data_IF_584775458676
#
_entry.id   IF_584775458676
#
_cell.length_a   1.000
_cell.length_b   1.000
_cell.length_c   1.000
_cell.angle_alpha   90.00
_cell.angle_beta   90.00
_cell.angle_gamma   90.00
#
_symmetry.space_group_name_H-M   'P 1'
#
loop_
_entity.id
_entity.type
_entity.pdbx_description
1 polymer ?
#
# COMPACT_ATOMS: atom_id res chain seq x y z
N UNK A 1 -14.48 29.08 15.98
CA UNK A 1 -15.15 28.58 14.83
C UNK A 1 -15.43 27.31 14.72
N UNK A 2 -16.64 26.69 14.96
CA UNK A 2 -16.75 24.92 14.46
C UNK A 2 -16.83 24.75 12.60
N UNK A 3 -16.77 25.56 12.05
CA UNK A 3 -16.11 25.31 10.37
C UNK A 3 -14.52 24.85 10.76
N UNK A 4 -13.68 25.65 11.07
CA UNK A 4 -12.77 25.32 11.13
C UNK A 4 -12.23 24.20 11.68
N UNK A 5 -12.55 23.64 12.75
CA UNK A 5 -12.53 22.13 13.51
C UNK A 5 -13.16 21.12 12.47
N UNK A 6 -14.26 21.37 11.70
CA UNK A 6 -14.81 20.88 10.25
C UNK A 6 -13.70 20.30 9.34
N UNK A 7 -13.29 21.52 9.03
CA UNK A 7 -12.22 21.00 8.24
C UNK A 7 -11.02 20.74 8.17
N UNK A 8 -10.39 20.78 9.70
CA UNK A 8 -9.05 19.90 10.12
C UNK A 8 -9.33 18.76 10.26
N UNK A 9 -11.00 17.99 10.68
CA UNK A 9 -10.58 17.12 10.74
C UNK A 9 -11.52 16.38 9.46
N UNK A 10 -11.91 16.67 8.76
CA UNK A 10 -11.33 16.77 6.88
C UNK A 10 -9.92 16.10 6.41
N UNK A 11 -9.24 17.19 6.44
CA UNK A 11 -7.86 17.00 6.18
C UNK A 11 -7.67 16.28 6.84
N UNK A 12 -7.46 15.86 7.96
CA UNK A 12 -6.66 14.72 8.79
C UNK A 12 -7.10 13.61 8.12
N UNK A 13 -8.39 13.52 8.42
CA UNK A 13 -9.62 11.95 7.48
C UNK A 13 -8.80 11.88 6.06
N UNK A 14 -8.51 12.44 4.99
CA UNK A 14 -8.01 12.52 3.87
C UNK A 14 -6.18 12.11 3.87
N UNK A 15 -5.49 12.50 4.87
CA UNK A 15 -4.19 12.18 5.25
C UNK A 15 -3.84 10.74 5.40
N UNK A 16 -4.83 10.49 6.59
CA UNK A 16 -5.03 9.22 6.89
C UNK A 16 -5.01 8.68 5.48
N UNK A 17 -6.20 8.07 4.91
CA UNK A 17 -6.31 7.86 4.19
C UNK A 17 -5.71 7.41 2.99
N UNK A 18 -4.59 8.72 1.60
CA UNK A 18 -3.72 8.52 1.67
C UNK A 18 -2.76 7.66 1.79
N UNK A 19 -2.27 7.85 2.96
CA UNK A 19 -1.19 7.08 3.72
C UNK A 19 -1.30 6.25 3.81
N UNK A 20 -2.72 5.10 3.94
CA UNK A 20 -3.21 3.61 4.00
C UNK A 20 -2.69 3.39 2.73
N UNK A 21 -3.88 4.20 1.13
CA UNK A 21 -3.43 3.97 0.05
C UNK A 21 -1.84 3.43 -0.43
N UNK A 22 -1.06 4.66 -0.03
CA UNK A 22 -0.01 4.67 -0.31
C UNK A 22 0.83 3.30 0.36
N UNK A 23 0.41 3.16 1.37
CA UNK A 23 1.19 2.32 2.22
C UNK A 23 0.54 0.51 1.17
N UNK A 24 -0.36 0.08 0.83
CA UNK A 24 -0.87 -0.41 0.40
C UNK A 24 -0.21 -0.65 -1.28
N UNK A 25 -0.05 0.41 -1.85
CA UNK A 25 0.76 0.29 -3.52
C UNK A 25 2.67 -0.20 -3.12
N UNK A 26 3.24 0.30 -1.82
CA UNK A 26 4.57 0.28 -1.48
C UNK A 26 4.58 -1.20 -1.33
N UNK A 27 3.41 -1.71 -0.27
CA UNK A 27 3.82 -3.12 -0.64
C UNK A 27 3.79 -4.25 -1.23
N UNK A 28 2.68 -4.17 -2.35
CA UNK A 28 2.24 -4.94 -3.56
C UNK A 28 3.86 -4.55 -4.08
N UNK A 29 4.28 -3.36 -4.77
CA UNK A 29 5.74 -3.23 -5.06
C UNK A 29 6.55 -4.04 -4.67
N UNK A 30 7.12 -3.99 -3.57
CA UNK A 30 8.01 -5.06 -2.36
C UNK A 30 7.49 -6.35 -2.95
N UNK A 31 6.44 -6.73 -3.03
CA UNK A 31 6.15 -8.49 -3.39
C UNK A 31 6.65 -8.65 -4.81
N UNK A 32 5.73 -7.57 -6.10
CA UNK A 32 6.81 -7.77 -7.21
C UNK A 32 8.32 -8.01 -7.29
N UNK A 33 8.96 -6.80 -6.48
CA UNK A 33 10.60 -6.59 -6.19
C UNK A 33 10.94 -8.40 -5.68
N UNK A 34 10.51 -8.84 -4.88
CA UNK A 34 10.67 -10.06 -4.37
C UNK A 34 10.38 -11.23 -5.52
N UNK A 35 9.20 -11.14 -5.97
CA UNK A 35 9.20 -12.25 -7.32
C UNK A 35 10.01 -12.05 -8.01
N UNK A 36 10.68 -10.94 -8.85
CA UNK A 36 11.58 -10.73 -9.30
C UNK A 36 13.46 -11.36 -9.12
N UNK A 37 13.24 -11.11 -7.61
CA UNK A 37 14.72 -11.71 -7.10
C UNK A 37 14.77 -13.18 -7.47
N UNK A 38 13.24 -13.79 -6.83
CA UNK A 38 13.09 -15.42 -6.99
C UNK A 38 12.88 -15.59 -8.18
N UNK A 39 12.60 -15.08 -9.19
CA UNK A 39 13.01 -15.75 -10.74
C UNK A 39 14.07 -15.46 -11.35
N UNK A 40 15.00 -14.28 -10.88
CA UNK A 40 16.83 -14.29 -11.39
C UNK A 40 17.26 -15.25 -11.39
N UNK A 41 16.83 -16.50 -10.61
CA UNK A 41 17.98 -17.54 -10.38
C UNK A 41 18.46 -18.21 -11.64
N UNK A 42 17.96 -18.07 -12.70
CA UNK A 42 18.83 -18.55 -13.82
C UNK A 42 20.16 -18.52 -14.60
N UNK A 43 20.75 -17.62 -14.33
CA UNK A 43 21.92 -17.29 -15.36
C UNK A 43 23.06 -16.67 -14.29
N UNK A 44 24.24 -16.56 -14.84
CA UNK A 44 25.20 -16.71 -13.69
C UNK A 44 26.15 -14.43 -13.76
N UNK A 45 26.02 -14.01 -15.01
CA UNK A 45 26.71 -12.92 -15.03
C UNK A 45 25.58 -11.80 -15.18
N UNK A 46 24.25 -11.69 -15.87
CA UNK A 46 23.27 -10.99 -15.60
C UNK A 46 22.99 -10.63 -14.45
N UNK A 47 22.80 -11.88 -13.57
CA UNK A 47 22.52 -12.13 -12.35
C UNK A 47 22.91 -10.79 -11.36
N UNK A 48 24.12 -10.46 -11.16
CA UNK A 48 25.02 -9.48 -10.34
C UNK A 48 24.43 -8.02 -10.04
N UNK A 49 24.60 -7.63 -11.44
CA UNK A 49 23.67 -6.42 -11.46
C UNK A 49 22.06 -6.33 -11.62
N UNK A 50 21.53 -6.99 -11.90
CA UNK A 50 19.75 -7.38 -11.32
C UNK A 50 19.50 -7.62 -10.41
N UNK A 51 20.33 -8.53 -9.74
CA UNK A 51 19.92 -8.63 -8.12
C UNK A 51 20.18 -7.22 -7.06
N UNK A 52 21.70 -6.60 -7.56
CA UNK A 52 21.95 -5.19 -7.10
C UNK A 52 20.89 -4.18 -7.45
N UNK A 53 20.13 -4.23 -8.19
CA UNK A 53 19.03 -3.29 -8.70
C UNK A 53 17.96 -3.50 -7.71
N UNK A 54 18.25 -5.21 -7.30
CA UNK A 54 16.58 -5.42 -7.29
C UNK A 54 16.95 -5.66 -5.64
N UNK A 55 17.91 -5.99 -4.65
CA UNK A 55 18.45 -5.43 -3.73
C UNK A 55 17.99 -3.84 -3.36
N UNK A 56 19.08 -3.09 -3.48
CA UNK A 56 18.59 -2.02 -3.75
C UNK A 56 17.31 -1.20 -3.72
N UNK A 57 16.04 -1.75 -4.69
CA UNK A 57 14.74 -1.51 -5.24
C UNK A 57 14.34 -2.17 -3.31
N UNK A 58 14.60 -2.89 -3.19
CA UNK A 58 13.66 -3.79 -1.87
C UNK A 58 14.81 -2.74 -0.57
N UNK A 59 15.47 -2.29 -0.76
CA UNK A 59 15.60 -1.62 0.61
C UNK A 59 15.40 0.04 0.42
N UNK A 60 14.91 0.35 -0.70
CA UNK A 60 14.35 1.80 -0.81
C UNK A 60 12.90 1.12 -0.71
N UNK A 61 12.26 0.25 -0.82
CA UNK A 61 10.54 -0.13 -0.97
C UNK A 61 10.44 -0.26 0.93
N UNK A 62 11.45 -1.08 1.59
CA UNK A 62 11.30 -1.21 2.92
C UNK A 62 11.52 0.44 3.87
N UNK A 63 12.25 1.55 3.20
CA UNK A 63 12.30 2.55 4.12
C UNK A 63 11.28 3.20 3.89
N UNK A 64 10.59 3.13 2.66
CA UNK A 64 9.46 4.14 2.46
C UNK A 64 8.15 3.62 2.78
N UNK A 65 7.90 2.23 3.26
CA UNK A 65 6.93 1.48 4.12
C UNK A 65 7.18 2.15 5.57
N UNK A 66 8.26 2.02 5.77
CA UNK A 66 8.44 2.49 7.65
C UNK A 66 8.30 4.44 7.40
N UNK A 67 8.42 4.83 6.68
CA UNK A 67 8.42 5.96 6.53
C UNK A 67 6.27 6.49 6.44
N UNK A 68 5.85 5.57 5.51
CA UNK A 68 4.83 5.60 5.34
C UNK A 68 3.31 5.46 6.29
N UNK A 69 4.42 3.90 7.19
CA UNK A 69 3.78 3.75 8.39
C UNK A 69 3.44 4.76 9.43
N UNK A 70 4.73 5.56 9.86
CA UNK A 70 4.98 6.48 10.46
C UNK A 70 3.44 7.68 10.41
N UNK A 71 3.49 7.94 9.01
CA UNK A 71 3.00 8.79 8.28
C UNK A 71 1.68 8.63 9.35
N UNK A 72 0.94 6.97 8.63
CA UNK A 72 -0.57 6.26 9.06
C UNK A 72 -0.41 6.19 10.29
N UNK A 73 0.22 5.57 11.81
CA UNK A 73 0.18 5.70 12.49
C UNK A 73 -0.15 7.31 13.57
N UNK A 74 0.36 8.33 12.93
CA UNK A 74 0.47 9.64 13.33
C UNK A 74 -0.89 10.20 13.17
N UNK A 75 -1.27 9.90 11.67
CA UNK A 75 -2.64 10.08 11.44
C UNK A 75 -3.96 9.05 12.13
N UNK A 76 -3.53 8.39 12.43
CA UNK A 76 -4.35 7.16 13.07
C UNK A 76 -4.91 8.30 14.42
N UNK A 77 -3.73 8.39 15.47
CA UNK A 77 -3.99 9.26 16.62
C UNK A 77 -4.59 10.30 16.61
N UNK A 78 -4.98 11.12 15.41
CA UNK A 78 -5.75 12.67 15.14
C UNK A 78 -6.88 12.47 14.70
N UNK A 79 -7.48 10.91 14.15
CA UNK A 79 -8.80 10.79 14.14
C UNK A 79 -9.67 10.47 15.11
N UNK A 80 -10.87 11.07 15.30
CA UNK A 80 -11.18 10.87 16.92
C UNK A 80 -12.55 10.16 16.09
N UNK A 81 -13.05 8.98 16.37
CA UNK A 81 -11.89 8.30 17.71
C UNK A 81 -10.59 7.50 17.24
N UNK A 82 -9.65 7.43 18.00
CA UNK A 82 -8.18 7.01 17.79
C UNK A 82 -8.50 5.74 16.48
N UNK A 83 -7.69 5.45 15.68
CA UNK A 83 -7.82 4.64 14.39
C UNK A 83 -6.51 3.81 14.59
N UNK A 84 -6.63 2.75 13.85
CA UNK A 84 -5.92 1.29 14.50
C UNK A 84 -4.88 1.74 14.18
N UNK A 85 -3.44 1.60 15.26
CA UNK A 85 -2.19 1.64 14.78
C UNK A 85 -1.76 0.08 14.51
N UNK A 86 -0.74 0.16 13.38
CA UNK A 86 0.04 -1.09 12.75
C UNK A 86 1.19 -1.27 13.33
N UNK A 87 1.76 -2.02 13.69
CA UNK A 87 3.11 -1.77 13.79
C UNK A 87 3.81 -3.10 13.19
N UNK A 88 4.77 -2.29 12.66
CA UNK A 88 5.70 -3.40 11.56
C UNK A 88 5.65 -4.54 10.82
N UNK A 89 5.61 -5.01 11.98
CA UNK A 89 5.53 -6.73 12.36
C UNK A 89 4.38 -7.36 11.67
N UNK A 90 3.69 -6.61 11.65
CA UNK A 90 1.88 -6.63 11.21
C UNK A 90 2.10 -6.41 9.89
N UNK A 91 2.74 -5.51 9.54
CA UNK A 91 2.63 -5.04 7.82
C UNK A 91 3.41 -6.16 7.52
N UNK A 92 4.70 -6.91 7.98
CA UNK A 92 5.13 -7.77 7.26
C UNK A 92 4.58 -8.87 7.30
N UNK A 93 3.78 -9.19 7.97
CA UNK A 93 3.12 -10.68 8.18
C UNK A 93 1.82 -10.70 6.91
N UNK A 94 1.05 -9.38 6.67
CA UNK A 94 0.19 -8.87 5.90
C UNK A 94 0.91 -8.90 4.40
N UNK A 95 2.22 -8.51 4.40
CA UNK A 95 2.78 -9.02 2.80
C UNK A 95 3.24 -10.15 2.55
N UNK A 96 3.30 -11.06 3.80
CA UNK A 96 3.76 -12.70 3.71
C UNK A 96 3.07 -13.48 3.27
N UNK A 97 1.63 -13.16 3.64
CA UNK A 97 0.59 -13.86 3.81
C UNK A 97 -0.83 -13.75 2.48
N UNK A 98 -0.07 -12.38 1.81
CA UNK A 98 -0.83 -12.12 0.61
C UNK A 98 -2.67 -11.55 1.05
N UNK A 99 -2.67 -11.50 2.28
CA UNK A 99 -3.81 -11.42 3.09
C UNK A 99 -3.96 -10.01 2.95
N UNK A 100 -4.12 -8.85 2.08
CA UNK A 100 -4.46 -7.43 1.94
C UNK A 100 -5.83 -7.22 2.34
N UNK A 101 -6.67 -8.47 2.56
CA UNK A 101 -7.77 -7.93 3.57
C UNK A 101 -8.16 -7.09 4.40
N UNK A 102 -6.94 -7.05 4.85
CA UNK A 102 -6.40 -6.45 6.79
C UNK A 102 -6.60 -5.33 6.38
N UNK A 103 -6.87 -4.44 5.36
CA UNK A 103 -6.68 -3.11 5.09
C UNK A 103 -7.86 -2.52 4.84
N UNK A 104 -8.46 -3.44 4.33
CA UNK A 104 -10.26 -3.38 4.09
C UNK A 104 -11.42 -3.53 5.21
N UNK A 105 -11.05 -3.41 6.11
CA UNK A 105 -11.83 -2.89 6.78
C UNK A 105 -13.13 -2.01 6.58
N UNK A 106 -14.27 -2.37 6.12
CA UNK A 106 -15.04 -1.30 5.53
C UNK A 106 -15.42 -0.17 6.39
N UNK A 107 -15.19 0.71 6.29
CA UNK A 107 -15.23 1.90 6.39
C UNK A 107 -16.56 2.52 5.86
N UNK A 108 -17.77 2.18 6.06
CA UNK A 108 -18.75 1.73 4.95
C UNK A 108 -19.07 1.68 4.07
N UNK A 109 -18.91 0.71 3.59
CA UNK A 109 -19.90 0.36 2.33
C UNK A 109 -20.73 1.43 2.05
N UNK A 110 -20.87 2.14 0.70
CA UNK A 110 -21.95 3.07 -0.10
C UNK A 110 -21.30 3.55 -1.25
N UNK A 111 -19.64 3.35 -1.40
CA UNK A 111 -19.02 4.00 -2.38
C UNK A 111 -18.84 3.03 -3.17
N UNK A 112 -19.28 2.12 -3.61
CA UNK A 112 -19.13 1.12 -5.32
C UNK A 112 -17.85 2.50 -6.09
N UNK A 113 -16.72 1.77 -5.90
CA UNK A 113 -15.91 2.05 -7.05
C UNK A 113 -16.33 1.70 -8.15
N UNK A 114 -17.38 2.29 -9.19
CA UNK A 114 -17.97 1.45 -10.56
C UNK A 114 -16.52 0.95 -11.66
N UNK A 115 -15.09 2.16 -11.44
CA UNK A 115 -14.02 1.41 -12.15
C UNK A 115 -13.40 0.14 -11.39
N UNK A 116 -13.14 -0.19 -10.12
CA UNK A 116 -13.12 -1.37 -9.19
C UNK A 116 -13.60 -2.34 -9.39
N UNK A 117 -14.67 -2.57 -10.79
CA UNK A 117 -15.62 -3.58 -10.08
C UNK A 117 -14.78 -4.75 -11.43
N UNK A 118 -14.70 -5.72 -10.96
CA UNK A 118 -13.85 -6.70 -12.01
C UNK A 118 -14.61 -6.46 -13.18
N UNK A 119 -15.74 -6.98 -13.71
CA UNK A 119 -16.30 -6.02 -14.79
C UNK A 119 -15.34 -4.93 -15.51
N UNK A 120 -15.31 -3.38 -15.39
CA UNK A 120 -15.02 -2.68 -15.62
C UNK A 120 -13.24 -3.37 -15.34
N UNK A 121 -12.48 -3.90 -15.38
CA UNK A 121 -11.00 -4.06 -15.15
C UNK A 121 -10.71 -5.17 -15.96
N UNK A 122 -12.20 -6.44 -16.49
CA UNK A 122 -11.79 -6.94 -18.03
C UNK A 122 -12.12 -6.10 -18.82
N UNK A 123 -12.92 -5.10 -19.06
CA UNK A 123 -13.49 -4.29 -20.13
C UNK A 123 -12.02 -3.37 -20.09
N UNK A 124 -11.16 -3.29 -19.56
CA UNK A 124 -10.09 -2.29 -19.35
C UNK A 124 -9.19 -3.28 -20.37
N UNK A 125 -8.62 -4.06 -19.71
CA UNK A 125 -7.67 -5.70 -20.16
C UNK A 125 -8.38 -5.74 -21.55
N UNK A 126 -9.55 -5.86 -21.97
CA UNK A 126 -10.02 -6.22 -23.62
C UNK A 126 -9.72 -4.91 -24.40
N UNK A 127 -9.97 -3.47 -23.89
CA UNK A 127 -9.89 -2.57 -24.69
C UNK A 127 -8.15 -1.85 -25.22
N UNK A 128 -7.23 -1.91 -23.61
CA UNK A 128 -5.50 -1.83 -23.44
C UNK A 128 -5.29 -2.97 -23.71
N UNK A 129 -5.06 -4.05 -24.90
CA UNK A 129 -4.26 -5.24 -24.66
C UNK A 129 -2.63 -4.25 -24.73
N UNK A 130 -2.14 -4.92 -23.59
CA UNK A 130 -0.83 -5.16 -23.42
C UNK A 130 -0.53 -6.40 -24.01
#
# INVERSE_FOLDING_TARGET
>A
GQERRKAAHLVSTKRYRLALLKLERLVVQRMFELTKMNLSQTGKSLRYKLRKHIAKALQVSSQAIRNTLNSYNTGAKSIVPPGHQLSWGAVIEYAFLADFDLLRKPAKLNEVRPWATPSACLLLDKYFKI
#
